data_IF_232910427254
#
_entry.id   IF_232910427254
#
_cell.length_a   1.000
_cell.length_b   1.000
_cell.length_c   1.000
_cell.angle_alpha   90.00
_cell.angle_beta   90.00
_cell.angle_gamma   90.00
#
_symmetry.space_group_name_H-M   'P 1'
#
loop_
_entity.id
_entity.type
_entity.pdbx_description
1 polymer ?
#
# COMPACT_ATOMS: atom_id res chain seq x y z
N UNK A 1 21.79 -9.39 2.84
CA UNK A 1 22.18 -8.25 1.67
C UNK A 1 23.46 -7.47 2.13
N UNK A 2 23.22 -6.59 3.09
CA UNK A 2 24.26 -5.60 3.73
C UNK A 2 25.58 -6.10 3.42
N UNK A 3 25.96 -7.14 4.41
CA UNK A 3 26.74 -8.15 4.77
C UNK A 3 27.50 -8.54 3.79
N UNK A 4 27.01 -8.95 2.47
CA UNK A 4 27.30 -9.75 1.49
C UNK A 4 28.18 -8.52 0.53
N UNK A 5 27.21 -7.36 0.33
CA UNK A 5 27.93 -5.93 -0.38
C UNK A 5 28.86 -5.80 -0.01
N UNK A 6 29.15 -5.58 1.51
CA UNK A 6 30.31 -5.04 2.43
C UNK A 6 31.59 -5.56 1.77
N UNK A 7 31.09 -6.74 1.95
CA UNK A 7 32.54 -7.82 1.50
C UNK A 7 33.03 -8.04 0.26
N UNK A 8 32.41 -6.94 -1.06
CA UNK A 8 32.38 -7.00 -2.32
C UNK A 8 33.06 -5.07 -2.18
N UNK A 9 32.96 -4.73 -1.42
CA UNK A 9 33.32 -3.58 -1.26
C UNK A 9 32.09 -2.77 -2.26
N UNK A 10 30.90 -2.55 -2.31
CA UNK A 10 29.43 -2.48 -2.31
C UNK A 10 28.15 -1.89 -1.33
N UNK A 11 27.62 -0.50 -2.12
CA UNK A 11 26.91 -0.45 -1.07
C UNK A 11 25.79 -0.72 -1.10
N UNK A 12 25.08 -1.55 -0.58
CA UNK A 12 23.52 -2.13 -0.81
C UNK A 12 22.15 -0.78 -0.17
N UNK A 13 21.75 -0.51 -1.04
CA UNK A 13 20.73 0.66 -1.06
C UNK A 13 19.04 -0.36 -0.70
N UNK A 14 18.45 -0.04 0.31
CA UNK A 14 17.65 -0.72 0.31
C UNK A 14 15.84 -0.22 0.42
N UNK A 15 16.35 1.60 -0.30
CA UNK A 15 15.07 2.08 -0.41
C UNK A 15 14.22 1.98 -1.71
N UNK A 16 13.24 1.82 -1.97
CA UNK A 16 12.48 1.90 -3.43
C UNK A 16 13.29 2.99 -4.69
N UNK A 17 12.94 4.15 -4.25
CA UNK A 17 13.74 4.94 -5.25
C UNK A 17 14.86 5.50 -4.69
N UNK A 18 16.18 4.75 -4.64
CA UNK A 18 17.56 5.19 -4.23
C UNK A 18 17.61 6.43 -4.83
N UNK A 19 17.31 6.84 -6.31
CA UNK A 19 17.45 8.16 -6.89
C UNK A 19 17.05 8.79 -7.60
N UNK A 20 17.20 10.00 -7.56
CA UNK A 20 15.83 10.68 -8.50
C UNK A 20 15.65 10.38 -9.78
N UNK A 21 14.97 10.37 -10.40
CA UNK A 21 14.80 10.30 -11.94
C UNK A 21 14.88 8.62 -12.65
N UNK A 22 15.35 7.80 -12.18
CA UNK A 22 15.58 6.25 -12.11
C UNK A 22 14.75 5.99 -11.62
N UNK A 23 14.29 4.49 -12.32
CA UNK A 23 13.11 3.23 -11.51
C UNK A 23 14.09 2.28 -10.70
N UNK A 24 13.00 2.10 -9.96
CA UNK A 24 13.76 1.31 -8.23
C UNK A 24 13.17 0.26 -8.68
N UNK A 25 12.87 -0.01 -6.95
CA UNK A 25 12.03 -1.32 -7.04
C UNK A 25 10.99 -1.14 -5.98
N UNK A 26 9.76 -1.65 -6.25
CA UNK A 26 8.36 -1.20 -5.69
C UNK A 26 7.82 -2.60 -4.93
N UNK A 27 7.19 -2.45 -3.66
CA UNK A 27 6.72 -3.66 -2.74
C UNK A 27 5.10 -2.77 -2.57
N UNK A 28 4.09 -3.50 -3.08
CA UNK A 28 2.81 -3.61 -2.83
C UNK A 28 2.13 -4.41 -1.17
N UNK A 29 2.00 -3.81 -0.53
CA UNK A 29 1.10 -4.77 0.48
C UNK A 29 -0.33 -5.08 0.76
N UNK A 30 -0.72 -5.73 0.19
CA UNK A 30 -2.15 -6.31 -0.27
C UNK A 30 -2.68 -6.76 1.10
N UNK A 31 -3.90 -6.70 1.54
CA UNK A 31 -4.22 -6.85 3.09
C UNK A 31 -6.20 -7.38 2.76
N UNK A 32 -6.51 -7.54 3.27
CA UNK A 32 -7.90 -8.24 3.81
C UNK A 32 -8.25 -8.10 4.94
N UNK A 33 -9.99 -7.91 5.15
CA UNK A 33 -10.50 -8.05 6.71
C UNK A 33 -11.33 -9.56 6.73
N UNK A 34 -11.24 -10.69 7.84
CA UNK A 34 -11.66 -11.59 7.40
C UNK A 34 -12.05 -11.90 8.98
N UNK A 35 -13.37 -12.76 9.13
CA UNK A 35 -13.59 -13.44 10.30
C UNK A 35 -13.08 -14.38 10.67
N UNK A 36 -13.35 -15.37 12.09
CA UNK A 36 -12.18 -15.89 12.09
C UNK A 36 -13.18 -17.23 11.46
N UNK A 37 -14.12 -17.13 11.18
CA UNK A 37 -14.43 -18.54 10.22
C UNK A 37 -14.00 -18.51 8.98
N UNK A 38 -13.49 -17.65 8.21
CA UNK A 38 -12.65 -17.56 7.23
C UNK A 38 -13.81 -16.48 5.99
N UNK A 39 -14.41 -16.01 6.68
CA UNK A 39 -15.47 -14.90 5.86
C UNK A 39 -14.57 -13.75 5.36
N UNK A 40 -14.06 -13.37 4.13
CA UNK A 40 -13.80 -12.56 3.59
C UNK A 40 -14.87 -10.94 3.87
N UNK A 41 -14.40 -9.79 4.69
CA UNK A 41 -15.28 -8.39 4.81
C UNK A 41 -15.16 -7.39 3.52
N UNK A 42 -14.12 -7.72 3.06
CA UNK A 42 -14.16 -6.70 1.96
C UNK A 42 -14.33 -7.63 0.28
N UNK A 43 -14.92 -8.73 0.64
CA UNK A 43 -15.52 -9.47 -0.99
C UNK A 43 -16.66 -8.48 -1.21
N UNK A 44 -16.02 -7.99 -2.68
CA UNK A 44 -17.36 -7.38 -2.92
C UNK A 44 -18.72 -7.92 -4.02
N UNK A 45 -18.33 -9.40 -3.91
CA UNK A 45 -19.13 -10.73 -4.50
C UNK A 45 -19.41 -10.37 -5.41
N UNK A 46 -20.34 -10.80 -5.97
CA UNK A 46 -20.85 -10.05 -7.43
C UNK A 46 -21.83 -9.37 -7.86
N UNK A 47 -22.18 -8.64 -7.06
CA UNK A 47 -23.15 -7.26 -6.81
C UNK A 47 -22.79 -6.73 -5.53
N UNK A 48 -21.49 -5.81 -6.03
CA UNK A 48 -20.56 -4.67 -4.95
C UNK A 48 -22.16 -3.96 -4.36
N UNK A 49 -23.10 -3.19 -5.23
CA UNK A 49 -23.78 -2.22 -4.84
C UNK A 49 -24.92 -2.74 -3.61
N UNK A 50 -25.18 -4.34 -3.69
CA UNK A 50 -26.19 -4.58 -2.93
C UNK A 50 -25.91 -5.40 -2.06
N UNK A 51 -24.30 -5.56 -1.41
CA UNK A 51 -23.58 -6.43 -0.64
C UNK A 51 -23.69 -5.11 0.50
N UNK A 52 -24.63 -4.97 1.55
CA UNK A 52 -24.52 -4.08 2.63
C UNK A 52 -23.37 -4.25 3.30
N UNK A 53 -22.43 -5.70 3.73
CA UNK A 53 -21.79 -5.70 4.34
C UNK A 53 -20.18 -5.70 3.70
N UNK A 54 -19.93 -5.94 2.52
CA UNK A 54 -18.86 -5.35 1.94
C UNK A 54 -18.88 -3.15 1.80
N UNK A 55 -20.33 -3.20 1.33
CA UNK A 55 -20.42 -1.45 1.60
C UNK A 55 -19.84 -1.12 2.54
N UNK A 56 -20.13 -1.31 4.20
CA UNK A 56 -20.07 -0.79 5.35
C UNK A 56 -18.57 -0.98 5.47
N UNK A 57 -18.00 -2.16 5.19
CA UNK A 57 -16.31 -1.87 5.46
C UNK A 57 -15.57 -1.34 4.58
N UNK A 58 -15.80 -1.21 3.38
CA UNK A 58 -15.32 -0.68 2.42
C UNK A 58 -15.36 1.34 3.06
N UNK A 59 -16.36 1.85 3.25
CA UNK A 59 -16.60 3.11 3.81
C UNK A 59 -15.99 3.41 4.64
N UNK A 60 -16.35 1.95 5.78
CA UNK A 60 -15.26 2.13 7.10
C UNK A 60 -13.69 2.68 7.18
N UNK A 61 -13.37 1.98 5.78
CA UNK A 61 -11.83 1.95 5.91
C UNK A 61 -11.45 3.38 5.23
N UNK A 62 -12.66 3.49 3.93
CA UNK A 62 -11.98 4.71 3.42
C UNK A 62 -12.08 5.86 4.41
N UNK A 63 -13.30 6.22 5.43
CA UNK A 63 -13.46 6.64 6.72
C UNK A 63 -12.08 6.85 7.78
N UNK A 64 -11.66 6.02 7.49
CA UNK A 64 -10.58 5.56 8.45
C UNK A 64 -9.45 6.35 8.19
N UNK A 65 -8.69 5.92 6.75
CA UNK A 65 -7.92 6.66 5.96
C UNK A 65 -8.07 8.46 5.96
N UNK A 66 -9.40 8.80 6.16
CA UNK A 66 -9.39 10.13 5.51
C UNK A 66 -9.21 10.71 6.91
N UNK A 67 -9.67 10.68 8.00
CA UNK A 67 -9.67 10.94 9.95
C UNK A 67 -8.05 10.97 9.93
N UNK A 68 -7.31 9.83 9.67
CA UNK A 68 -5.91 9.16 10.08
C UNK A 68 -5.05 9.52 9.02
N UNK A 69 -5.35 10.17 7.93
CA UNK A 69 -4.70 10.50 6.97
C UNK A 69 -3.36 11.02 7.13
N UNK A 70 -3.39 11.80 8.44
CA UNK A 70 -1.51 12.25 8.42
C UNK A 70 -0.90 11.10 9.30
N UNK A 71 -1.66 10.50 10.04
CA UNK A 71 -0.77 9.26 10.60
C UNK A 71 -0.51 8.49 9.38
N UNK A 72 -0.85 8.43 8.45
CA UNK A 72 -0.67 7.41 7.38
C UNK A 72 0.94 8.50 7.09
N UNK A 73 0.43 9.19 6.66
CA UNK A 73 1.84 10.17 6.02
C UNK A 73 3.12 10.05 6.80
N UNK A 74 2.66 9.98 8.02
CA UNK A 74 3.79 10.10 9.27
C UNK A 74 4.67 8.52 8.93
N UNK A 75 3.75 7.64 8.96
CA UNK A 75 4.45 6.11 8.76
C UNK A 75 5.23 5.89 7.40
N UNK A 76 5.20 6.87 6.65
CA UNK A 76 6.02 6.92 5.33
C UNK A 76 7.12 7.77 4.91
N UNK A 77 7.05 8.79 5.84
CA UNK A 77 7.55 9.68 5.88
C UNK A 77 9.41 9.75 6.23
N UNK A 78 9.94 8.99 5.49
CA UNK A 78 11.28 8.43 5.73
C UNK A 78 12.08 9.18 4.66
N UNK A 79 13.49 9.25 4.74
CA UNK A 79 14.50 9.75 3.85
C UNK A 79 14.23 8.55 2.92
N UNK A 80 14.13 7.53 3.13
CA UNK A 80 14.23 6.78 1.71
C UNK A 80 12.88 6.78 0.95
N UNK A 81 12.23 7.35 0.97
CA UNK A 81 11.00 7.92 0.14
C UNK A 81 11.01 8.89 -0.67
N UNK A 82 12.16 10.07 -0.43
CA UNK A 82 12.22 10.85 -0.95
C UNK A 82 12.05 11.00 -2.53
N UNK A 83 12.82 10.04 -3.03
CA UNK A 83 12.41 10.32 -4.34
C UNK A 83 11.49 9.43 -5.14
N UNK A 84 10.43 9.19 -3.99
CA UNK A 84 9.18 8.53 -4.81
C UNK A 84 7.99 9.04 -4.45
N UNK A 85 7.73 9.78 -3.09
CA UNK A 85 6.63 10.51 -2.75
C UNK A 85 6.32 12.15 -2.78
N UNK A 86 5.26 12.38 -3.15
CA UNK A 86 5.12 13.99 -2.90
C UNK A 86 5.10 14.17 -4.43
N UNK A 87 5.92 14.92 -5.03
CA UNK A 87 5.95 15.62 -6.74
C UNK A 87 6.73 15.16 -7.23
N UNK A 88 7.11 13.37 -7.04
CA UNK A 88 7.92 12.45 -7.97
C UNK A 88 6.79 11.64 -7.98
N UNK A 89 6.78 9.98 -7.59
CA UNK A 89 6.46 9.43 -8.84
C UNK A 89 4.61 9.18 -7.87
N UNK A 90 4.48 9.13 -6.71
CA UNK A 90 3.52 8.84 -5.94
C UNK A 90 3.13 9.91 -5.00
N UNK A 91 1.68 9.72 -4.65
CA UNK A 91 1.27 11.23 -3.57
C UNK A 91 1.84 10.55 -2.00
N UNK A 92 2.18 11.26 -1.25
CA UNK A 92 2.33 11.16 0.26
C UNK A 92 1.75 10.02 1.42
N UNK A 93 0.06 10.02 0.82
CA UNK A 93 -0.50 8.50 1.23
C UNK A 93 -0.92 8.04 -0.15
N UNK A 94 -0.84 6.64 -0.05
CA UNK A 94 -1.25 6.00 -1.37
C UNK A 94 -1.98 4.75 -0.82
N UNK A 95 -3.28 4.91 -0.60
CA UNK A 95 -4.14 4.14 -0.20
C UNK A 95 -4.91 3.58 -1.54
N UNK A 96 -5.09 2.43 -2.03
CA UNK A 96 -5.64 1.77 -3.34
C UNK A 96 -6.49 0.58 -3.26
N UNK A 97 -7.82 0.46 -3.58
CA UNK A 97 -8.45 -0.16 -3.17
C UNK A 97 -8.32 -0.79 -4.72
N UNK A 98 -8.12 -2.40 -4.80
CA UNK A 98 -8.53 -3.12 -6.10
C UNK A 98 -9.61 -3.99 -5.89
N UNK A 99 -10.55 -3.78 -6.19
CA UNK A 99 -11.84 -4.41 -6.81
C UNK A 99 -11.85 -5.12 -7.45
N UNK A 100 -11.73 -6.75 -7.02
CA UNK A 100 -11.29 -8.02 -8.15
C UNK A 100 -11.86 -8.16 -8.73
N UNK A 101 -12.18 -7.52 -10.24
CA UNK A 101 -13.23 -7.69 -11.24
C UNK A 101 -12.39 -9.50 -11.67
N UNK A 102 -11.78 -10.04 -11.33
CA UNK A 102 -11.67 -11.56 -11.46
C UNK A 102 -12.85 -12.32 -11.41
N UNK A 103 -14.15 -13.03 -11.49
CA UNK A 103 -14.81 -13.81 -11.91
C UNK A 103 -15.76 -12.97 -13.61
N UNK A 104 -14.69 -13.35 -14.13
CA UNK A 104 -14.61 -13.87 -15.95
C UNK A 104 -15.25 -15.43 -15.53
#
# INVERSE_FOLDING_TARGET
MKKVADKHNMVCLLHEKPFEGINGSGKHNNWSLSTNTGENLLDPDRDPAKNLQFLLFLFATIKAVDVYGDLLRVSVATAGNDHRLGGNEAPPAIVSMFLSLIHI
#
